data_IF_727797865127
#
_entry.id   IF_727797865127
#
_cell.length_a   1.000
_cell.length_b   1.000
_cell.length_c   1.000
_cell.angle_alpha   90.00
_cell.angle_beta   90.00
_cell.angle_gamma   90.00
#
_symmetry.space_group_name_H-M   'P 1'
#
loop_
_entity.id
_entity.type
_entity.pdbx_description
1 polymer ?
#
# COMPACT_ATOMS: atom_id res chain seq x y z
N UNK A 1 12.13 -25.54 3.39
CA UNK A 1 11.93 -24.02 2.32
C UNK A 1 10.59 -23.83 3.97
N UNK A 2 11.13 -21.99 4.49
CA UNK A 2 11.05 -22.16 5.38
C UNK A 2 9.17 -21.50 5.15
N UNK A 3 8.08 -21.95 6.14
CA UNK A 3 6.91 -21.56 6.05
C UNK A 3 6.83 -20.08 5.35
N UNK A 4 7.54 -18.97 6.55
CA UNK A 4 7.49 -17.49 6.42
C UNK A 4 7.63 -17.61 4.64
N UNK A 5 8.69 -17.76 4.18
CA UNK A 5 8.74 -17.71 2.82
C UNK A 5 7.64 -18.14 1.84
N UNK A 6 6.84 -18.96 1.74
CA UNK A 6 5.48 -19.16 1.34
C UNK A 6 4.53 -18.33 1.86
N UNK A 7 4.06 -18.00 2.79
CA UNK A 7 3.46 -17.13 3.04
C UNK A 7 3.50 -15.43 2.52
N UNK A 8 5.09 -14.40 2.31
CA UNK A 8 5.26 -13.92 1.95
C UNK A 8 5.28 -14.06 0.51
N UNK A 9 5.63 -15.03 -0.51
CA UNK A 9 5.15 -15.13 -1.75
C UNK A 9 3.88 -15.25 -2.08
N UNK A 10 2.98 -15.64 -1.13
CA UNK A 10 1.80 -16.02 -1.23
C UNK A 10 0.40 -14.43 -1.07
N UNK A 11 1.34 -13.56 -0.25
CA UNK A 11 1.07 -12.02 -0.37
C UNK A 11 1.44 -11.56 -1.31
N UNK A 12 2.35 -11.52 -2.02
CA UNK A 12 2.78 -10.91 -3.14
C UNK A 12 2.17 -11.00 -4.21
N UNK A 13 1.64 -12.30 -4.52
CA UNK A 13 0.90 -13.04 -5.69
C UNK A 13 -0.21 -12.03 -5.63
N UNK A 14 -0.63 -12.25 -4.48
CA UNK A 14 -2.32 -11.48 -4.60
C UNK A 14 -2.20 -10.15 -4.72
N UNK A 15 -1.17 -9.12 -4.13
CA UNK A 15 -1.01 -7.95 -4.72
C UNK A 15 -0.84 -8.20 -6.15
N UNK A 16 0.03 -8.53 -6.85
CA UNK A 16 -0.27 -8.52 -8.25
C UNK A 16 -1.61 -8.56 -8.84
N UNK A 17 -2.00 -9.73 -8.19
CA UNK A 17 -3.48 -9.98 -9.05
C UNK A 17 -4.55 -8.86 -8.68
N UNK A 18 -4.18 -8.37 -7.47
CA UNK A 18 -5.24 -7.29 -7.22
C UNK A 18 -4.72 -5.49 -7.65
N UNK A 19 -3.63 -5.38 -8.21
CA UNK A 19 -3.05 -4.66 -9.05
C UNK A 19 -3.33 -4.42 -10.21
N UNK A 20 -3.40 -5.39 -10.73
CA UNK A 20 -3.70 -5.95 -12.45
C UNK A 20 -5.36 -5.77 -12.71
N UNK A 21 -5.94 -6.50 -11.38
CA UNK A 21 -7.66 -6.51 -11.46
C UNK A 21 -8.11 -4.64 -11.52
N UNK A 22 -7.37 -3.75 -10.82
CA UNK A 22 -7.72 -2.83 -10.20
C UNK A 22 -7.22 -2.12 -11.83
N UNK A 23 -6.20 -2.20 -12.48
CA UNK A 23 -5.90 -1.79 -13.49
C UNK A 23 -6.34 -2.05 -15.34
N UNK A 24 -7.07 -3.51 -14.79
CA UNK A 24 -8.20 -3.62 -15.91
C UNK A 24 -9.66 -3.29 -15.68
N UNK A 25 -10.07 -2.97 -14.31
CA UNK A 25 -11.44 -2.41 -14.37
C UNK A 25 -11.18 -1.01 -14.77
N UNK A 26 -9.99 -0.13 -13.82
CA UNK A 26 -9.69 1.49 -14.74
C UNK A 26 -9.61 1.24 -16.07
N UNK A 27 -9.14 0.44 -17.03
CA UNK A 27 -9.25 0.88 -18.34
C UNK A 27 -10.68 0.25 -19.25
N UNK A 28 -11.26 -0.18 -18.61
CA UNK A 28 -12.49 -1.07 -18.66
C UNK A 28 -13.65 0.38 -18.36
N UNK A 29 -13.97 1.29 -17.87
CA UNK A 29 -14.48 2.32 -17.68
C UNK A 29 -14.07 3.34 -17.94
N UNK A 30 -13.14 3.53 -18.54
CA UNK A 30 -12.98 4.90 -19.83
C UNK A 30 -12.88 6.02 -18.75
N UNK A 31 -13.56 6.33 -17.70
CA UNK A 31 -13.06 6.98 -16.78
C UNK A 31 -11.79 6.91 -16.09
N UNK A 32 -10.78 8.32 -16.44
CA UNK A 32 -9.63 8.23 -15.75
C UNK A 32 -9.82 9.39 -14.49
N UNK A 33 -10.67 8.10 -13.25
CA UNK A 33 -10.45 9.07 -12.50
C UNK A 33 -9.57 9.41 -11.69
N UNK A 34 -9.22 10.53 -11.61
CA UNK A 34 -7.53 11.09 -11.16
C UNK A 34 -7.58 10.08 -9.80
N UNK A 35 -6.11 9.53 -9.82
CA UNK A 35 -5.45 9.02 -8.50
C UNK A 35 -5.62 9.98 -7.97
N UNK A 36 -6.16 9.04 -6.53
CA UNK A 36 -6.25 9.92 -5.14
C UNK A 36 -4.95 9.66 -4.49
N UNK A 37 -4.51 10.99 -4.48
CA UNK A 37 -3.07 10.67 -3.76
C UNK A 37 -3.19 10.85 -2.51
N UNK A 38 -3.91 11.52 -2.04
CA UNK A 38 -4.66 11.74 -0.26
C UNK A 38 -4.81 10.17 0.27
N UNK A 39 -5.75 9.26 -0.85
CA UNK A 39 -5.82 8.43 -0.11
C UNK A 39 -4.90 7.25 0.15
N UNK A 40 -3.50 7.17 -0.30
CA UNK A 40 -2.16 6.75 -0.29
C UNK A 40 -1.31 7.36 1.12
N UNK A 41 -1.72 8.66 0.82
CA UNK A 41 -1.04 9.51 2.12
C UNK A 41 -1.74 8.80 3.63
N UNK A 42 -3.29 8.71 3.26
CA UNK A 42 -3.69 8.20 5.00
C UNK A 42 -3.64 7.00 4.56
N UNK A 43 -3.41 5.94 3.88
CA UNK A 43 -2.80 4.28 3.63
C UNK A 43 -1.23 4.43 4.39
N UNK A 44 -0.67 5.18 4.02
CA UNK A 44 0.70 5.53 4.47
C UNK A 44 0.79 5.58 6.02
N UNK A 45 -0.24 6.62 6.57
CA UNK A 45 0.02 7.22 7.81
C UNK A 45 -0.93 5.96 8.55
N UNK A 46 -1.65 5.16 8.36
CA UNK A 46 -2.10 4.01 8.57
C UNK A 46 -1.37 2.84 9.13
N UNK A 47 -0.93 2.51 8.03
CA UNK A 47 0.16 1.28 7.89
C UNK A 47 2.08 1.47 8.80
N UNK A 48 2.26 2.43 8.26
CA UNK A 48 3.31 2.87 9.16
C UNK A 48 3.20 2.89 10.78
N UNK A 49 2.62 3.20 11.45
CA UNK A 49 2.30 3.12 12.90
C UNK A 49 2.25 1.40 13.39
N UNK A 50 0.95 0.99 12.77
CA UNK A 50 0.71 -0.33 12.65
C UNK A 50 1.76 -1.56 12.48
N UNK A 51 2.59 -0.94 11.59
CA UNK A 51 3.82 -1.97 10.84
C UNK A 51 5.12 -1.94 12.05
N UNK A 52 5.31 -0.48 12.85
CA UNK A 52 5.88 -0.45 13.71
C UNK A 52 5.08 -1.21 15.24
N UNK A 53 4.37 -0.91 15.90
CA UNK A 53 3.65 -1.72 16.58
C UNK A 53 3.30 -3.16 16.62
N UNK A 54 3.34 -3.70 15.19
CA UNK A 54 2.89 -5.38 15.10
C UNK A 54 4.27 -5.96 15.32
N UNK A 55 5.75 -5.13 14.56
CA UNK A 55 6.92 -5.96 14.71
C UNK A 55 7.91 -5.67 16.43
N UNK A 56 7.57 -4.55 17.01
CA UNK A 56 6.95 -4.70 18.28
C UNK A 56 6.45 -6.23 19.36
N UNK A 57 5.12 -5.92 18.91
CA UNK A 57 4.60 -6.77 19.67
C UNK A 57 4.94 -8.58 19.41
N UNK A 58 5.18 -8.59 17.65
CA UNK A 58 5.05 -10.44 17.56
C UNK A 58 6.25 -10.48 17.21
N UNK A 59 7.55 -9.78 17.46
CA UNK A 59 8.71 -10.13 17.69
C UNK A 59 9.32 -10.70 16.08
N UNK A 60 8.32 -10.47 15.13
CA UNK A 60 8.54 -10.74 13.73
C UNK A 60 9.04 -10.15 12.52
N UNK A 61 10.75 -10.11 12.16
CA UNK A 61 11.20 -8.74 11.55
C UNK A 61 10.49 -8.53 10.28
N UNK A 62 9.65 -9.33 9.75
CA UNK A 62 9.02 -9.43 8.27
C UNK A 62 7.74 -8.50 8.30
N UNK A 63 7.73 -8.24 9.82
CA UNK A 63 6.54 -7.13 9.86
C UNK A 63 6.87 -5.38 9.50
N UNK A 64 8.36 -5.52 9.27
CA UNK A 64 8.97 -4.23 8.79
C UNK A 64 8.66 -3.84 7.03
N UNK A 65 8.03 -4.92 6.25
CA UNK A 65 7.96 -4.78 5.39
C UNK A 65 6.21 -4.07 5.20
N UNK A 66 5.59 -3.89 6.19
CA UNK A 66 4.38 -3.48 6.85
C UNK A 66 4.76 -1.57 6.73
N UNK A 67 5.93 -1.74 7.41
CA UNK A 67 6.38 -0.16 8.26
C UNK A 67 6.69 0.72 6.79
N UNK A 68 7.68 -0.07 6.31
CA UNK A 68 8.00 -0.13 4.47
C UNK A 68 6.93 0.61 3.59
N UNK A 69 5.95 -0.75 3.73
CA UNK A 69 4.95 0.23 2.85
C UNK A 69 4.02 1.28 3.23
N UNK A 70 3.91 1.28 4.48
CA UNK A 70 3.71 2.66 5.25
C UNK A 70 4.10 3.89 4.63
N UNK A 71 5.59 3.77 4.75
CA UNK A 71 6.61 4.49 4.62
C UNK A 71 6.62 5.34 2.96
N UNK A 72 6.48 4.33 2.05
CA UNK A 72 6.34 4.36 0.60
C UNK A 72 4.96 5.23 0.37
N UNK A 73 4.15 4.88 0.77
CA UNK A 73 2.45 5.45 0.56
C UNK A 73 2.62 6.70 1.09
N UNK A 74 2.88 6.95 2.30
CA UNK A 74 3.11 7.85 2.64
C UNK A 74 3.80 8.90 1.91
N UNK A 75 4.90 8.41 1.10
CA UNK A 75 5.90 9.13 0.30
C UNK A 75 4.87 9.64 -0.89
N UNK A 76 4.29 8.67 -1.44
CA UNK A 76 3.68 8.87 -2.50
C UNK A 76 2.51 9.62 -2.31
N UNK A 77 1.76 9.62 -1.18
CA UNK A 77 1.01 10.85 -1.17
C UNK A 77 1.63 12.05 -0.94
N UNK A 78 2.35 12.15 -0.15
CA UNK A 78 2.83 13.14 0.18
C UNK A 78 3.75 14.20 -1.40
N UNK A 79 4.38 13.24 -1.96
CA UNK A 79 5.31 13.76 -3.26
C UNK A 79 4.34 14.29 -4.19
N UNK A 80 2.72 13.90 -4.25
CA UNK A 80 1.93 14.26 -5.18
C UNK A 80 0.89 15.09 -4.44
N UNK A 81 1.11 15.64 -3.30
CA UNK A 81 0.68 16.83 -2.69
C UNK A 81 -0.21 17.80 -3.01
N UNK A 82 -0.04 17.95 -4.41
CA UNK A 82 -0.32 19.35 -5.41
C UNK A 82 -1.67 18.95 -6.06
N UNK A 83 -1.58 16.74 -6.55
CA UNK A 83 -2.41 16.23 -6.99
C UNK A 83 -3.82 15.62 -5.91
N UNK A 84 -3.43 16.28 -4.68
CA UNK A 84 -4.68 16.09 -3.61
C UNK A 84 -6.52 16.50 -4.05
N UNK A 85 -7.00 15.83 -4.37
CA UNK A 85 -8.47 16.49 -5.00
C UNK A 85 -8.93 17.92 -3.67
N UNK A 86 -8.41 18.96 -4.37
CA UNK A 86 -9.03 19.75 -4.09
C UNK A 86 -10.52 19.87 -4.00
N UNK A 87 -11.33 19.69 -2.89
CA UNK A 87 -12.52 19.93 -2.71
C UNK A 87 -13.04 21.46 -3.10
N UNK A 88 -12.98 21.70 -4.61
CA UNK A 88 -13.77 22.74 -4.95
C UNK A 88 -15.12 23.37 -4.05
#
# INVERSE_FOLDING_TARGET
MNEWLIILLGIGMITIILGVLVAWKKRKEGKSKETDYRAFFIMGISFLPLGIVMTITIGNPGMLGLTALGIIYMIMGLANRDKWKKKS
#
